data_IF_305029241625
#
_entry.id   IF_305029241625
#
_cell.length_a   1.000
_cell.length_b   1.000
_cell.length_c   1.000
_cell.angle_alpha   90.00
_cell.angle_beta   90.00
_cell.angle_gamma   90.00
#
_symmetry.space_group_name_H-M   'P 1'
#
loop_
_entity.id
_entity.type
_entity.pdbx_description
1 polymer ?
#
# COMPACT_ATOMS: atom_id res chain seq x y z
N UNK A 1 24.74 16.85 7.13
CA UNK A 1 24.01 17.54 8.54
C UNK A 1 22.90 17.20 8.71
N UNK A 2 22.30 18.56 8.97
CA UNK A 2 20.55 18.37 8.68
C UNK A 2 19.99 18.40 7.64
N UNK A 3 20.48 19.56 6.84
CA UNK A 3 20.06 19.92 5.49
C UNK A 3 20.03 18.74 4.92
N UNK A 4 21.25 17.63 4.75
CA UNK A 4 21.73 16.14 3.64
C UNK A 4 20.54 15.51 4.21
N UNK A 5 19.82 15.56 5.81
CA UNK A 5 19.09 14.51 5.98
C UNK A 5 17.72 14.51 5.59
N UNK A 6 17.29 16.30 5.34
CA UNK A 6 16.17 16.61 4.78
C UNK A 6 15.76 16.09 4.01
N UNK A 7 16.98 16.82 2.89
CA UNK A 7 16.93 15.99 1.39
C UNK A 7 16.54 14.35 0.92
N UNK A 8 17.32 13.92 2.08
CA UNK A 8 17.31 12.34 2.32
C UNK A 8 15.69 11.95 2.43
N UNK A 9 15.26 12.31 3.61
CA UNK A 9 13.65 12.07 3.47
C UNK A 9 12.77 12.44 2.63
N UNK A 10 13.01 13.98 1.83
CA UNK A 10 12.41 14.59 0.61
C UNK A 10 12.30 12.95 -0.59
N UNK A 11 13.57 12.81 -0.92
CA UNK A 11 14.09 11.68 -1.71
C UNK A 11 13.15 10.84 -1.31
N UNK A 12 13.33 10.04 -0.33
CA UNK A 12 11.96 8.58 -0.23
C UNK A 12 11.06 9.38 -0.28
N UNK A 13 10.63 10.10 0.39
CA UNK A 13 8.92 10.23 0.33
C UNK A 13 8.10 10.19 -1.09
N UNK A 14 9.19 11.01 -1.92
CA UNK A 14 8.70 11.43 -3.63
C UNK A 14 9.31 10.05 -4.20
N UNK A 15 9.70 8.78 -3.41
CA UNK A 15 10.09 7.55 -4.49
C UNK A 15 8.55 7.20 -3.70
N UNK A 16 8.50 7.04 -2.40
CA UNK A 16 7.77 5.95 -2.07
C UNK A 16 6.26 6.72 -2.83
N UNK A 17 6.18 7.87 -2.93
CA UNK A 17 4.54 8.43 -3.41
C UNK A 17 4.24 8.43 -4.64
N UNK A 18 5.68 8.34 -5.11
CA UNK A 18 5.49 8.04 -6.81
C UNK A 18 5.25 6.54 -7.06
N UNK A 19 5.71 5.56 -6.22
CA UNK A 19 5.60 4.23 -6.78
C UNK A 19 4.57 4.13 -6.01
N UNK A 20 3.56 4.64 -5.30
CA UNK A 20 2.26 4.32 -4.52
C UNK A 20 1.34 5.09 -6.12
N UNK A 21 1.53 6.14 -6.68
CA UNK A 21 1.13 6.63 -7.69
C UNK A 21 1.12 6.11 -9.36
N UNK A 22 2.50 5.23 -9.39
CA UNK A 22 2.07 4.38 -10.18
C UNK A 22 1.24 3.32 -10.15
N UNK A 23 0.85 2.71 -9.31
CA UNK A 23 0.29 1.43 -8.70
C UNK A 23 -1.42 2.20 -8.75
N UNK A 24 -1.71 2.94 -8.41
CA UNK A 24 -3.35 4.06 -8.58
C UNK A 24 -3.26 3.84 -9.97
N UNK A 25 -2.19 4.73 -10.69
CA UNK A 25 -2.82 5.31 -12.19
C UNK A 25 -2.54 4.18 -13.60
N UNK A 26 -1.63 3.40 -12.79
CA UNK A 26 -1.52 2.91 -13.69
C UNK A 26 -1.46 1.07 -13.51
N UNK A 27 -0.92 0.26 -12.56
CA UNK A 27 -1.02 -1.42 -11.90
C UNK A 27 -2.37 -1.36 -11.69
N UNK A 28 -2.72 -0.70 -10.98
CA UNK A 28 -4.48 -1.46 -10.51
C UNK A 28 -5.31 -0.73 -11.69
N UNK A 29 -5.22 0.27 -12.91
CA UNK A 29 -5.96 0.58 -13.68
C UNK A 29 -5.70 -0.85 -14.93
N UNK A 30 -4.52 -1.20 -15.12
CA UNK A 30 -3.85 -2.12 -16.00
C UNK A 30 -4.64 -4.01 -15.60
N UNK A 31 -4.68 -3.90 -14.65
CA UNK A 31 -5.23 -5.49 -14.15
C UNK A 31 -6.81 -5.26 -14.07
N UNK A 32 -7.57 -3.89 -13.90
CA UNK A 32 -8.92 -3.95 -14.10
C UNK A 32 -9.60 -4.18 -15.65
N UNK A 33 -8.56 -3.21 -16.17
CA UNK A 33 -8.68 -3.27 -17.87
C UNK A 33 -8.39 -5.00 -18.37
N UNK A 34 -7.34 -6.05 -17.49
CA UNK A 34 -7.03 -7.34 -18.34
C UNK A 34 -8.58 -7.83 -17.78
N UNK A 35 -9.27 -7.94 -16.88
CA UNK A 35 -10.07 -8.53 -15.83
C UNK A 35 -11.33 -8.19 -16.39
N UNK A 36 -11.45 -6.87 -17.14
CA UNK A 36 -12.71 -6.30 -17.36
C UNK A 36 -13.17 -6.37 -19.17
N UNK A 37 -12.08 -5.95 -19.63
CA UNK A 37 -11.52 -5.45 -20.64
C UNK A 37 -12.67 -3.92 -20.93
N UNK A 38 -12.70 -3.11 -20.30
CA UNK A 38 -13.37 -1.80 -20.00
C UNK A 38 -12.75 -0.98 -19.28
N UNK A 39 -13.29 0.54 -19.88
CA UNK A 39 -12.03 1.21 -19.59
C UNK A 39 -12.07 2.05 -17.98
N UNK A 40 -11.03 1.12 -17.13
CA UNK A 40 -11.00 1.23 -15.66
C UNK A 40 -10.97 2.39 -14.84
N UNK A 41 -10.31 3.82 -15.66
CA UNK A 41 -10.27 5.18 -15.04
C UNK A 41 -11.90 5.57 -14.62
N UNK A 42 -12.74 5.24 -15.36
CA UNK A 42 -14.09 5.91 -14.45
C UNK A 42 -14.36 5.46 -12.97
N UNK A 43 -14.14 4.03 -12.84
CA UNK A 43 -14.36 3.56 -11.74
C UNK A 43 -13.31 3.74 -10.81
N UNK A 44 -12.15 3.80 -11.20
CA UNK A 44 -10.68 4.47 -10.32
C UNK A 44 -11.00 5.37 -10.07
N UNK A 45 -11.23 6.64 -10.80
CA UNK A 45 -11.71 7.67 -10.08
C UNK A 45 -12.13 8.13 -9.44
N UNK A 46 -13.76 7.27 -9.44
CA UNK A 46 -14.81 7.38 -8.36
C UNK A 46 -14.40 7.20 -7.10
N UNK A 47 -13.23 5.34 -6.81
CA UNK A 47 -12.92 5.54 -5.77
C UNK A 47 -11.79 6.20 -4.98
N UNK A 48 -10.93 6.96 -6.11
CA UNK A 48 -10.10 7.98 -5.28
C UNK A 48 -11.12 8.94 -5.02
N UNK A 49 -11.82 9.37 -5.50
CA UNK A 49 -12.52 10.53 -4.74
C UNK A 49 -13.27 10.15 -3.74
N UNK A 50 -13.80 9.29 -3.46
CA UNK A 50 -15.08 9.01 -2.32
C UNK A 50 -14.34 8.13 -1.46
N UNK A 51 -13.66 7.09 -1.99
CA UNK A 51 -12.85 6.81 -0.61
C UNK A 51 -11.38 6.76 -0.22
N UNK A 52 -10.64 7.63 -1.18
CA UNK A 52 -8.98 7.44 -1.02
C UNK A 52 -8.80 9.51 0.05
N UNK A 53 -9.82 9.86 -0.97
CA UNK A 53 -9.77 10.57 0.38
C UNK A 53 -9.84 10.93 1.82
N UNK A 54 -11.32 9.99 2.17
CA UNK A 54 -11.05 9.93 3.14
C UNK A 54 -10.44 9.13 4.06
N UNK A 55 -10.06 8.18 3.34
CA UNK A 55 -8.62 7.05 3.66
C UNK A 55 -7.07 8.07 4.15
N UNK A 56 -7.32 8.54 3.27
CA UNK A 56 -5.86 10.06 3.55
C UNK A 56 -5.59 10.61 4.67
N UNK A 57 -6.90 11.00 5.27
CA UNK A 57 -6.88 11.70 6.46
C UNK A 57 -6.70 10.90 7.33
N UNK A 58 -7.44 9.84 7.54
CA UNK A 58 -8.02 8.94 8.57
C UNK A 58 -6.60 8.52 8.87
N UNK A 59 -6.05 7.79 7.60
CA UNK A 59 -4.78 6.90 7.71
C UNK A 59 -5.15 5.43 8.90
N UNK A 60 -6.03 4.96 8.52
CA UNK A 60 -6.75 3.70 8.73
C UNK A 60 -8.13 3.08 7.68
N UNK A 61 -7.61 2.21 6.84
CA UNK A 61 -8.28 1.00 6.09
C UNK A 61 -9.86 0.77 7.28
N UNK A 62 -9.29 0.27 8.46
CA UNK A 62 -10.81 -0.09 9.58
C UNK A 62 -11.17 0.53 9.64
N UNK A 63 -11.20 2.29 9.79
CA UNK A 63 -12.07 3.05 10.12
C UNK A 63 -12.41 3.73 8.43
N UNK A 64 -12.05 3.75 7.50
CA UNK A 64 -12.56 3.81 6.36
C UNK A 64 -13.98 3.07 5.43
N UNK A 65 -14.07 1.03 6.65
CA UNK A 65 -15.01 0.39 5.82
C UNK A 65 -16.16 1.03 5.64
N UNK A 66 -16.82 1.41 6.92
CA UNK A 66 -18.29 2.24 6.89
C UNK A 66 -18.44 3.10 5.22
N UNK A 67 -17.82 3.69 4.97
CA UNK A 67 -17.17 4.93 3.53
C UNK A 67 -16.94 3.98 2.62
N UNK A 68 -16.36 3.10 2.48
CA UNK A 68 -16.34 2.15 0.99
C UNK A 68 -17.76 0.95 1.12
N UNK A 69 -18.24 0.86 2.31
CA UNK A 69 -19.55 0.05 2.10
C UNK A 69 -20.53 1.04 1.49
N UNK A 70 -20.45 2.11 2.05
CA UNK A 70 -21.80 3.19 1.15
C UNK A 70 -21.40 3.78 -0.22
N UNK A 71 -19.88 3.51 0.05
CA UNK A 71 -19.67 3.88 -1.82
C UNK A 71 -19.92 2.36 -2.71
N UNK A 72 -19.76 1.37 -2.40
CA UNK A 72 -20.44 0.18 -2.92
C UNK A 72 -21.33 -0.01 -3.30
N UNK A 73 -22.57 0.09 -2.03
CA UNK A 73 -23.79 0.42 -2.24
C UNK A 73 -24.68 1.94 -3.30
N UNK A 74 -23.72 2.52 -3.28
CA UNK A 74 -24.08 3.59 -4.30
C UNK A 74 -23.49 3.09 -5.90
N UNK A 75 -22.54 2.66 -6.08
CA UNK A 75 -22.04 1.82 -6.83
C UNK A 75 -23.07 0.55 -7.64
N UNK A 76 -23.91 0.03 -6.65
CA UNK A 76 -25.42 -0.40 -7.11
C UNK A 76 -24.32 -2.69 -7.06
N UNK A 77 -23.56 -2.17 -5.81
CA UNK A 77 -22.91 -3.99 -5.63
C UNK A 77 -23.67 -4.53 -5.05
N UNK A 78 -23.99 -5.54 -5.03
CA UNK A 78 -24.26 -6.74 -4.36
C UNK A 78 -24.11 -6.65 -2.69
N UNK A 79 -25.19 -6.66 -1.38
CA UNK A 79 -24.46 -6.46 -0.11
C UNK A 79 -24.12 -7.97 0.45
N UNK A 80 -24.35 -8.59 0.05
CA UNK A 80 -23.73 -10.37 0.22
C UNK A 80 -22.48 -9.57 -0.27
N UNK A 81 -21.84 -9.59 -1.13
CA UNK A 81 -20.68 -9.46 -1.81
C UNK A 81 -19.59 -8.38 -0.89
N UNK A 82 -19.79 -6.91 -0.70
CA UNK A 82 -19.66 -6.35 0.14
C UNK A 82 -19.03 -6.21 1.51
N UNK A 83 -20.53 -6.78 1.64
CA UNK A 83 -20.28 -6.76 3.02
C UNK A 83 -19.40 -8.22 4.16
N UNK A 84 -18.56 -8.79 3.34
CA UNK A 84 -17.70 -9.65 3.31
C UNK A 84 -16.19 -9.05 2.87
N UNK A 85 -16.62 -8.48 1.47
CA UNK A 85 -15.12 -8.38 1.08
C UNK A 85 -14.29 -6.88 1.04
N UNK A 86 -14.98 -6.19 1.83
CA UNK A 86 -15.01 -4.88 2.53
C UNK A 86 -13.88 -4.85 3.39
N UNK A 87 -14.76 -5.56 4.65
CA UNK A 87 -14.27 -5.46 5.86
C UNK A 87 -12.25 -6.83 5.88
N UNK A 88 -12.78 -7.42 4.59
CA UNK A 88 -11.76 -8.26 4.78
C UNK A 88 -10.02 -7.48 4.05
N UNK A 89 -10.87 -7.05 2.73
CA UNK A 89 -10.05 -5.89 2.26
C UNK A 89 -8.91 -5.24 2.92
N UNK A 90 -10.10 -4.48 4.10
CA UNK A 90 -9.73 -3.69 4.85
C UNK A 90 -7.76 -4.33 6.01
N UNK A 91 -7.94 -5.45 5.93
CA UNK A 91 -6.82 -6.13 6.71
C UNK A 91 -5.86 -6.69 5.40
N UNK A 92 -6.32 -7.21 4.74
CA UNK A 92 -5.66 -7.99 3.22
C UNK A 92 -5.46 -7.33 2.44
N UNK A 93 -5.61 -6.45 1.53
CA UNK A 93 -5.40 -5.54 0.58
C UNK A 93 -4.84 -4.47 0.80
N UNK A 94 -3.30 -4.56 1.20
CA UNK A 94 -2.65 -3.76 1.10
C UNK A 94 -1.67 -3.29 0.31
N UNK A 95 -1.91 -3.26 -0.83
CA UNK A 95 -0.98 -3.28 -1.69
C UNK A 95 0.29 -1.94 -1.50
N UNK A 96 -0.29 -0.67 -0.97
CA UNK A 96 0.58 0.39 -0.19
C UNK A 96 1.23 0.21 0.79
N UNK A 97 1.17 -0.78 1.76
CA UNK A 97 1.89 -1.04 2.48
C UNK A 97 2.95 -2.25 2.24
N UNK A 98 2.49 -2.73 1.33
CA UNK A 98 3.58 -3.62 0.36
C UNK A 98 4.69 -2.95 -0.14
N UNK A 99 4.61 -1.81 -0.85
CA UNK A 99 5.37 -0.88 -1.08
C UNK A 99 6.09 0.03 -0.57
N UNK A 100 5.64 0.64 0.94
CA UNK A 100 6.26 0.85 1.50
C UNK A 100 7.47 0.18 2.26
N UNK A 101 6.94 -1.30 2.79
CA UNK A 101 7.96 -2.13 3.13
C UNK A 101 9.03 -2.66 2.52
N UNK A 102 8.40 -2.67 0.95
CA UNK A 102 9.55 -3.05 0.08
C UNK A 102 10.90 -1.69 -0.11
N UNK A 103 9.98 -0.93 -0.02
CA UNK A 103 11.03 0.47 -0.38
C UNK A 103 11.94 0.89 0.59
N UNK A 104 11.45 0.76 2.08
CA UNK A 104 12.11 1.16 3.04
C UNK A 104 13.44 -0.18 3.25
N UNK A 105 13.09 -1.37 3.19
CA UNK A 105 14.20 -2.44 3.31
C UNK A 105 14.83 -1.97 2.17
N UNK A 106 14.89 -2.16 1.08
CA UNK A 106 15.79 -1.64 -0.23
C UNK A 106 16.49 -0.36 0.24
N UNK A 107 15.98 0.28 0.81
CA UNK A 107 16.69 1.69 1.50
C UNK A 107 17.94 1.01 2.72
N UNK A 108 17.11 0.61 3.46
CA UNK A 108 18.37 0.07 4.55
C UNK A 108 19.11 -0.65 3.80
N UNK A 109 18.97 -1.68 2.62
CA UNK A 109 19.61 -2.54 1.62
C UNK A 109 20.96 -1.43 0.91
N UNK A 110 20.46 -0.47 0.57
CA UNK A 110 21.20 0.82 -0.28
C UNK A 110 22.20 1.68 0.87
N UNK A 111 21.92 1.09 2.12
CA UNK A 111 23.15 1.71 3.23
C UNK A 111 24.20 1.30 3.42
N UNK A 112 23.84 -0.25 3.16
CA UNK A 112 25.35 -1.04 2.94
C UNK A 112 25.90 -1.57 2.14
N UNK A 113 26.83 -1.00 1.44
CA UNK A 113 27.80 -1.36 0.68
C UNK A 113 28.26 -2.67 0.33
N UNK A 114 27.99 -3.69 1.36
CA UNK A 114 28.49 -5.10 0.94
C UNK A 114 27.39 -6.01 0.96
N UNK A 115 25.95 -5.59 0.45
CA UNK A 115 25.01 -6.48 0.20
C UNK A 115 24.60 -5.50 -0.67
N UNK A 116 23.99 -6.39 -1.75
CA UNK A 116 23.75 -6.87 -3.37
C UNK A 116 22.89 -7.63 -3.29
N UNK A 117 21.55 -6.86 -4.51
CA UNK A 117 20.67 -7.17 -4.60
C UNK A 117 20.37 -7.95 -5.74
N UNK A 118 20.21 -9.18 -5.95
CA UNK A 118 20.11 -9.94 -7.27
C UNK A 118 18.46 -9.58 -7.31
N UNK A 119 18.14 -10.51 -8.99
CA UNK A 119 16.42 -10.68 -9.49
C UNK A 119 15.99 -11.85 -8.12
N UNK A 120 16.08 -12.43 -7.91
CA UNK A 120 15.91 -13.30 -7.35
C UNK A 120 15.57 -12.66 -5.77
N UNK A 121 16.47 -12.30 -5.08
CA UNK A 121 16.20 -11.01 -3.58
C UNK A 121 14.81 -10.40 -4.17
N UNK A 122 15.14 -9.71 -5.40
CA UNK A 122 14.07 -8.72 -5.23
C UNK A 122 12.70 -9.26 -5.39
N UNK A 123 12.14 -10.45 -6.18
CA UNK A 123 11.51 -11.45 -6.03
C UNK A 123 10.81 -11.78 -5.17
N UNK A 124 11.29 -12.48 -4.43
CA UNK A 124 11.47 -12.49 -3.00
C UNK A 124 10.76 -11.32 -1.82
N UNK A 125 12.11 -10.43 -2.41
CA UNK A 125 11.51 -9.36 -1.09
C UNK A 125 9.85 -8.76 -1.49
N UNK A 126 9.17 -8.88 -3.02
CA UNK A 126 7.73 -8.53 -3.10
C UNK A 126 6.85 -9.41 -2.22
N UNK A 127 7.31 -10.86 -2.87
CA UNK A 127 6.63 -11.99 -2.21
C UNK A 127 6.59 -11.63 -0.59
N UNK A 128 7.52 -11.59 0.55
CA UNK A 128 7.82 -11.43 1.68
C UNK A 128 6.98 -10.24 1.96
N UNK A 129 7.09 -8.92 1.26
CA UNK A 129 6.26 -7.88 1.33
C UNK A 129 5.18 -7.82 1.15
N UNK A 130 4.41 -8.29 0.47
CA UNK A 130 2.92 -8.80 -0.03
C UNK A 130 2.67 -9.06 1.10
N UNK A 131 2.81 -10.38 1.47
CA UNK A 131 2.39 -11.66 2.89
C UNK A 131 2.27 -10.54 4.25
N UNK A 132 3.69 -10.31 4.48
CA UNK A 132 3.59 -9.11 5.30
C UNK A 132 2.79 -7.98 5.68
N UNK A 133 2.62 -7.26 4.75
CA UNK A 133 1.54 -6.48 4.42
C UNK A 133 -0.01 -7.01 5.09
N UNK A 134 -0.40 -8.26 4.59
CA UNK A 134 -1.60 -8.65 4.89
C UNK A 134 -1.96 -8.83 6.33
N UNK A 135 -0.63 -8.51 7.08
CA UNK A 135 -0.43 -8.39 8.60
C UNK A 135 -0.83 -7.10 9.24
N UNK A 136 -0.25 -6.12 8.04
CA UNK A 136 -0.38 -4.33 9.25
C UNK A 136 -1.41 -3.80 9.81
N UNK A 137 -2.65 -5.06 9.90
CA UNK A 137 -3.57 -4.57 10.73
C UNK A 137 -4.73 -3.27 10.07
N UNK A 138 -4.70 -2.97 8.99
CA UNK A 138 -5.15 -1.31 8.36
C UNK A 138 -5.34 0.00 9.67
N UNK A 139 -4.43 -0.27 10.42
CA UNK A 139 -3.94 0.86 11.66
C UNK A 139 -2.79 1.79 10.98
N UNK A 140 -3.05 3.16 11.61
CA UNK A 140 -1.89 3.98 11.25
C UNK A 140 -0.20 3.35 11.35
N UNK A 141 0.24 3.32 10.89
CA UNK A 141 2.03 3.19 10.67
C UNK A 141 2.42 1.55 10.95
N UNK A 142 1.32 0.45 10.55
CA UNK A 142 0.96 -0.77 10.97
C UNK A 142 2.50 -1.56 9.83
N UNK A 143 2.38 -1.17 8.53
CA UNK A 143 3.13 -1.64 7.61
C UNK A 143 4.81 -1.54 8.24
N UNK A 144 5.02 -0.22 8.89
CA UNK A 144 6.51 0.13 9.19
C UNK A 144 7.02 -0.63 10.03
N UNK A 145 6.00 -1.21 10.85
CA UNK A 145 6.67 -2.30 12.03
C UNK A 145 6.89 -3.85 11.22
N UNK A 146 6.90 -4.42 10.06
CA UNK A 146 6.99 -5.33 9.23
C UNK A 146 8.10 -4.65 8.50
N UNK A 147 8.79 -3.91 8.22
CA UNK A 147 10.19 -3.72 7.77
C UNK A 147 11.85 -4.16 7.80
N UNK A 148 11.44 -4.64 9.56
CA UNK A 148 12.66 -5.66 10.02
C UNK A 148 12.58 -7.07 9.39
N UNK A 149 11.46 -7.61 9.06
CA UNK A 149 11.23 -8.93 8.13
C UNK A 149 11.57 -9.15 7.25
N UNK A 150 11.43 -7.71 6.44
CA UNK A 150 11.75 -7.57 4.88
C UNK A 150 13.28 -7.31 4.89
N UNK A 151 13.79 -6.83 5.73
CA UNK A 151 15.23 -6.20 5.95
C UNK A 151 16.06 -7.48 6.52
N UNK A 152 15.39 -8.55 6.96
CA UNK A 152 15.49 -9.90 7.40
C UNK A 152 15.81 -10.76 6.22
N UNK A 153 15.52 -10.51 5.14
CA UNK A 153 15.63 -11.37 3.92
C UNK A 153 17.56 -10.97 3.71
N UNK A 154 18.13 -9.68 3.66
CA UNK A 154 19.23 -9.25 3.30
C UNK A 154 20.13 -9.30 4.81
N UNK A 155 19.80 -10.29 5.54
CA UNK A 155 20.53 -10.11 6.52
C UNK A 155 20.97 -8.97 7.52
N UNK A 156 19.87 -8.10 7.58
CA UNK A 156 19.81 -6.90 8.18
C UNK A 156 19.71 -7.05 9.71
N UNK A 157 20.27 -6.60 10.27
CA UNK A 157 20.05 -6.96 12.28
C UNK A 157 18.95 -5.86 12.18
N UNK A 158 18.30 -6.28 13.29
CA UNK A 158 17.22 -5.39 13.98
C UNK A 158 17.25 -4.05 14.70
N UNK A 159 18.70 -3.82 14.92
CA UNK A 159 18.89 -2.80 15.35
C UNK A 159 19.31 -1.40 14.19
N UNK A 160 19.58 -2.19 12.94
CA UNK A 160 19.74 -1.08 12.12
C UNK A 160 18.60 -1.30 11.03
N UNK A 161 17.53 -2.36 11.09
CA UNK A 161 16.19 -2.29 10.38
C UNK A 161 15.73 -1.44 11.08
N UNK A 162 15.59 -1.37 12.12
CA UNK A 162 14.60 0.15 13.30
C UNK A 162 14.94 1.41 13.09
N UNK A 163 16.47 1.88 12.75
CA UNK A 163 16.48 3.10 12.50
C UNK A 163 15.48 3.51 11.12
N UNK A 164 15.43 2.48 10.27
CA UNK A 164 14.46 2.71 9.25
C UNK A 164 12.48 2.44 9.36
N UNK A 165 12.61 1.79 10.39
CA UNK A 165 11.34 2.24 10.43
C UNK A 165 10.72 3.41 11.50
N UNK A 166 11.80 3.89 12.14
CA UNK A 166 11.99 5.39 12.73
C UNK A 166 12.27 6.55 11.56
N UNK A 167 12.76 6.26 10.64
CA UNK A 167 12.78 7.30 8.99
C UNK A 167 10.88 7.16 8.91
N UNK A 168 10.77 5.88 8.49
CA UNK A 168 9.24 5.64 8.06
C UNK A 168 8.50 6.44 9.08
N UNK A 169 8.26 6.52 10.45
CA UNK A 169 7.73 7.14 11.60
C UNK A 169 8.10 8.50 11.38
N UNK A 170 9.16 9.34 11.04
CA UNK A 170 9.36 10.69 10.77
C UNK A 170 8.63 11.11 9.56
N UNK A 171 8.57 10.25 8.45
CA UNK A 171 7.69 10.87 7.31
C UNK A 171 7.00 10.54 7.06
N UNK A 172 6.13 9.42 7.95
CA UNK A 172 4.24 8.89 8.75
C UNK A 172 3.33 9.71 8.28
N UNK A 173 3.47 11.08 8.49
CA UNK A 173 2.01 11.76 8.15
C UNK A 173 1.70 11.29 6.44
N UNK A 174 2.92 11.64 5.01
CA UNK A 174 2.62 11.44 4.50
C UNK A 174 2.72 10.64 3.97
N UNK A 175 3.64 9.38 4.07
CA UNK A 175 3.56 8.30 3.60
C UNK A 175 2.39 7.39 3.78
N UNK A 176 2.18 6.93 5.14
CA UNK A 176 0.85 6.41 5.50
C UNK A 176 -0.51 7.00 5.48
N UNK A 177 -0.47 8.41 4.72
CA UNK A 177 -1.92 9.05 4.21
C UNK A 177 -2.03 8.28 2.88
N UNK A 178 -0.39 8.23 1.89
CA UNK A 178 -1.27 7.85 0.62
C UNK A 178 -1.22 6.57 0.53
N UNK A 179 -0.33 5.57 1.52
CA UNK A 179 -0.75 4.59 1.65
C UNK A 179 -1.53 3.92 1.74
N UNK A 180 -2.58 3.86 2.79
CA UNK A 180 -4.01 4.34 3.34
C UNK A 180 -5.15 4.55 2.24
N UNK A 181 -4.59 5.65 1.15
CA UNK A 181 -5.83 5.68 0.38
C UNK A 181 -5.48 4.72 -0.90
N UNK A 182 -4.37 4.18 -1.12
CA UNK A 182 -4.76 3.42 -2.28
C UNK A 182 -5.00 2.52 -1.36
N UNK A 183 -4.26 1.77 -0.16
CA UNK A 183 -4.96 0.63 0.42
C UNK A 183 -6.43 0.57 0.18
N UNK A 184 -7.05 1.51 1.20
CA UNK A 184 -8.59 1.49 1.03
C UNK A 184 -9.54 1.55 -0.20
N UNK A 185 -8.82 2.89 -0.91
CA UNK A 185 -9.68 3.02 -2.34
C UNK A 185 -9.84 1.38 -3.25
N UNK A 186 -8.55 0.95 -3.51
CA UNK A 186 -8.74 -0.23 -3.90
C UNK A 186 -9.13 -1.41 -3.57
N UNK A 187 -9.84 -1.52 -2.28
CA UNK A 187 -10.66 -2.58 -1.82
C UNK A 187 -12.05 -2.50 -2.51
N UNK A 188 -12.52 -1.28 -2.69
CA UNK A 188 -13.84 -0.68 -3.30
C UNK A 188 -13.71 -1.36 -4.96
N UNK A 189 -12.29 -0.97 -5.06
CA UNK A 189 -12.41 -1.27 -6.74
C UNK A 189 -12.11 -2.63 -7.09
N UNK A 190 -11.64 -3.43 -6.84
CA UNK A 190 -11.20 -4.73 -6.67
C UNK A 190 -12.54 -5.45 -6.26
N UNK A 191 -13.52 -4.93 -5.23
CA UNK A 191 -14.75 -5.48 -5.19
C UNK A 191 -15.94 -5.14 -6.25
N UNK A 192 -15.67 -4.25 -6.65
CA UNK A 192 -16.43 -4.06 -7.85
C UNK A 192 -15.75 -4.38 -9.25
N UNK A 193 -14.84 -5.11 -8.86
CA UNK A 193 -14.41 -6.27 -10.60
C UNK A 193 -14.63 -7.56 -10.32
N UNK A 194 -15.28 -7.59 -8.99
CA UNK A 194 -15.20 -8.83 -8.75
C UNK A 194 -16.94 -9.12 -8.93
N UNK A 195 -17.58 -8.31 -8.83
CA UNK A 195 -19.06 -8.41 -9.04
C UNK A 195 -19.33 -8.20 -9.93
N UNK A 196 -18.14 -7.70 -11.22
CA UNK A 196 -18.63 -7.66 -12.82
C UNK A 196 -18.57 -9.00 -13.55
N UNK A 197 -17.19 -9.70 -12.81
CA UNK A 197 -16.51 -10.90 -13.31
C UNK A 197 -17.71 -12.30 -12.72
N UNK A 198 -18.19 -12.02 -11.88
CA UNK A 198 -18.96 -13.18 -11.14
C UNK A 198 -20.83 -13.13 -11.62
N UNK A 199 -20.84 -12.43 -12.87
CA UNK A 199 -22.62 -12.38 -13.56
C UNK A 199 -21.58 -13.31 -14.79
#
# INVERSE_FOLDING_TARGET
>A
TGFEALAGYLKLILVLVGAMLVVAFIVYPAMVFALTRKNPYPLVMICLKESAISAFFTRSSAANIPVNMALCKKLGLKEELYSISIPLGATINMGGAAVTISILALTAVNSIPSITVTFGDALLLCFISALGACGASGVAGGSLLLVPLACGLFGIGNDIAMQFVTVGFTIGVIQDSVETALNSSSDVLFTAVASETSN
#
